data_IF_953316961043
#
_entry.id   IF_953316961043
#
_cell.length_a   1.000
_cell.length_b   1.000
_cell.length_c   1.000
_cell.angle_alpha   90.00
_cell.angle_beta   90.00
_cell.angle_gamma   90.00
#
_symmetry.space_group_name_H-M   'P 1'
#
loop_
_entity.id
_entity.type
_entity.pdbx_description
1 polymer ?
#
# COMPACT_ATOMS: atom_id res chain seq x y z
N UNK A 1 -2.43 -4.98 -10.59
CA UNK A 1 -2.02 -3.63 -10.42
C UNK A 1 -1.35 -3.24 -12.20
N UNK A 2 -1.04 -1.81 -12.02
CA UNK A 2 -1.02 -0.99 -12.66
C UNK A 2 0.27 -0.36 -12.46
N UNK A 3 1.49 0.17 -13.43
CA UNK A 3 2.17 1.40 -12.82
C UNK A 3 2.44 2.23 -14.08
N UNK A 4 2.72 3.09 -13.16
CA UNK A 4 2.72 4.51 -14.14
C UNK A 4 3.54 5.72 -13.98
N UNK A 5 4.96 5.85 -14.03
CA UNK A 5 5.99 6.66 -13.52
C UNK A 5 6.16 6.11 -11.70
N UNK A 6 6.10 7.15 -11.32
CA UNK A 6 6.16 6.44 -9.74
C UNK A 6 4.71 6.33 -8.76
N UNK A 7 3.85 5.76 -9.81
CA UNK A 7 2.53 5.83 -9.05
C UNK A 7 2.07 4.18 -9.63
N UNK A 8 1.60 3.34 -8.51
CA UNK A 8 0.81 1.91 -8.85
C UNK A 8 -0.33 2.65 -8.54
N UNK A 9 -1.64 1.57 -9.28
CA UNK A 9 -2.54 1.89 -9.23
C UNK A 9 -3.19 -0.19 -9.15
N UNK A 10 -4.23 -0.08 -7.85
CA UNK A 10 -4.47 -1.56 -7.78
C UNK A 10 -5.46 -1.66 -8.75
N UNK A 11 -6.06 -3.34 -8.69
CA UNK A 11 -7.20 -3.63 -9.24
C UNK A 11 -8.38 -2.86 -8.72
N UNK A 12 -9.42 -2.93 -9.23
CA UNK A 12 -10.59 -2.83 -8.92
C UNK A 12 -11.41 -3.14 -7.79
N UNK A 13 -12.03 -3.25 -6.54
CA UNK A 13 -11.79 -3.80 -5.54
C UNK A 13 -10.54 -4.13 -4.30
N UNK A 14 -9.38 -3.71 -4.63
CA UNK A 14 -8.41 -4.06 -4.23
C UNK A 14 -8.16 -2.59 -3.51
N UNK A 15 -6.86 -3.41 -2.46
CA UNK A 15 -5.80 -2.04 -1.93
C UNK A 15 -4.44 -2.93 -1.69
N UNK A 16 -3.83 -1.81 -1.51
CA UNK A 16 -2.03 -2.44 -1.24
C UNK A 16 -2.25 -2.54 0.18
N UNK A 17 -1.07 -3.31 0.27
CA UNK A 17 -0.44 -3.97 1.65
C UNK A 17 1.29 -3.58 1.13
N UNK A 18 1.89 -2.97 2.29
CA UNK A 18 2.98 -2.88 2.56
C UNK A 18 3.59 -4.40 3.11
N UNK A 19 4.24 -5.14 2.45
CA UNK A 19 4.74 -6.71 2.24
C UNK A 19 5.48 -6.87 4.31
N UNK A 20 6.72 -5.56 4.36
CA UNK A 20 7.53 -5.28 5.16
C UNK A 20 6.69 -5.32 6.45
N UNK A 21 5.66 -4.52 6.74
CA UNK A 21 5.23 -3.91 7.74
C UNK A 21 3.90 -4.10 7.74
N UNK A 22 3.15 -4.99 6.75
CA UNK A 22 1.76 -4.83 7.18
C UNK A 22 0.60 -3.70 6.61
N UNK A 23 1.52 -2.30 6.38
CA UNK A 23 0.69 -1.59 6.54
C UNK A 23 -0.27 -0.94 5.13
N UNK A 24 -0.98 -0.93 5.34
CA UNK A 24 -2.69 -1.14 4.31
C UNK A 24 -2.79 0.63 3.74
N UNK A 25 -2.76 1.06 2.20
CA UNK A 25 -2.77 1.90 1.84
C UNK A 25 -3.83 1.52 0.29
N UNK A 26 -4.46 2.87 0.33
CA UNK A 26 -5.24 3.07 -0.52
C UNK A 26 -5.28 2.09 -1.68
N UNK A 27 -6.03 2.28 -2.62
CA UNK A 27 -6.17 1.70 -4.11
C UNK A 27 -4.67 2.79 -5.42
N UNK A 28 -4.28 3.85 -4.69
CA UNK A 28 -3.56 4.30 -5.32
C UNK A 28 -2.12 5.11 -4.45
N UNK A 29 -1.14 4.28 -4.66
CA UNK A 29 0.08 4.84 -4.14
C UNK A 29 1.31 6.09 -4.95
N UNK A 30 1.63 6.61 -4.32
CA UNK A 30 2.61 7.37 -5.24
C UNK A 30 4.16 6.69 -4.01
N UNK A 31 4.95 6.14 -4.76
CA UNK A 31 6.13 5.70 -4.05
C UNK A 31 7.19 6.70 -3.99
N UNK A 32 7.74 7.02 -2.88
CA UNK A 32 8.33 7.71 -2.32
C UNK A 32 9.47 7.12 -0.93
N UNK A 33 10.28 8.06 -1.20
CA UNK A 33 11.66 7.49 0.15
C UNK A 33 10.75 7.61 1.44
N UNK A 34 10.50 6.27 2.03
CA UNK A 34 10.20 5.97 3.61
C UNK A 34 11.41 6.51 4.61
N UNK A 35 10.92 6.65 5.87
CA UNK A 35 11.39 6.60 6.68
C UNK A 35 11.55 6.50 8.03
N UNK A 36 10.47 5.58 8.00
CA UNK A 36 9.45 4.83 8.55
C UNK A 36 8.94 3.87 8.20
N UNK A 37 9.17 2.03 9.08
CA UNK A 37 8.61 0.84 8.85
C UNK A 37 7.76 0.78 9.91
N UNK A 38 6.32 0.01 10.10
CA UNK A 38 6.11 -0.39 11.48
C UNK A 38 6.06 1.11 12.80
N UNK A 39 5.96 2.21 12.23
CA UNK A 39 6.14 3.12 13.49
C UNK A 39 7.39 3.59 13.65
N UNK A 40 8.55 2.50 13.35
CA UNK A 40 9.85 2.41 14.17
C UNK A 40 10.70 3.34 12.35
N UNK A 41 11.32 4.63 13.07
CA UNK A 41 12.46 5.12 12.31
C UNK A 41 13.28 4.16 11.97
N UNK A 42 13.83 4.72 10.44
CA UNK A 42 14.68 3.95 10.10
C UNK A 42 16.37 4.62 10.23
N UNK A 43 17.33 3.39 10.08
CA UNK A 43 18.80 4.56 9.89
C UNK A 43 19.05 4.74 8.99
N UNK A 44 18.71 4.00 7.84
CA UNK A 44 18.30 4.99 6.42
C UNK A 44 17.43 4.83 6.03
N UNK A 45 16.77 5.88 5.13
CA UNK A 45 15.78 5.69 4.25
C UNK A 45 15.67 5.42 3.16
N UNK A 46 14.48 4.56 3.13
CA UNK A 46 14.34 3.14 1.57
C UNK A 46 13.57 3.92 0.40
N UNK A 47 14.23 4.03 -0.83
CA UNK A 47 12.74 3.92 -1.49
C UNK A 47 12.19 2.68 -1.70
N UNK A 48 10.88 3.47 -1.78
CA UNK A 48 10.22 2.25 -2.31
C UNK A 48 9.96 2.13 -3.53
N UNK A 49 9.48 0.61 -3.73
CA UNK A 49 9.09 0.19 -5.65
C UNK A 49 8.20 -0.83 -4.80
N UNK A 50 7.29 -1.29 -6.19
CA UNK A 50 6.09 -1.71 -6.69
C UNK A 50 6.36 -3.45 -6.04
N UNK A 51 7.73 -3.54 -5.70
CA UNK A 51 7.90 -4.99 -5.30
C UNK A 51 7.53 -5.14 -4.24
N UNK A 52 7.46 -3.89 -3.03
CA UNK A 52 7.47 -3.57 -1.78
C UNK A 52 6.12 -3.60 -1.42
N UNK A 53 4.74 -4.29 -2.22
CA UNK A 53 3.58 -4.05 -1.93
C UNK A 53 3.19 -5.31 -2.83
N UNK A 54 1.52 -5.42 -2.37
CA UNK A 54 0.92 -6.75 -2.79
C UNK A 54 -0.71 -6.43 -2.82
N UNK A 55 -1.52 -6.71 -4.08
CA UNK A 55 -2.82 -6.35 -3.68
C UNK A 55 -3.55 -7.10 -2.91
N UNK A 56 -4.57 -6.63 -1.76
CA UNK A 56 -5.82 -7.16 -1.53
C UNK A 56 -6.93 -6.89 -1.82
N UNK A 57 -7.82 -7.54 -1.52
CA UNK A 57 -9.31 -7.58 -1.62
C UNK A 57 -10.01 -6.72 -0.24
N UNK A 58 -10.59 -5.87 -0.56
CA UNK A 58 -11.38 -4.75 0.48
C UNK A 58 -12.55 -5.63 0.52
N UNK A 59 -12.67 -6.24 1.71
CA UNK A 59 -13.72 -6.72 2.72
C UNK A 59 -14.77 -5.55 2.88
N UNK A 60 -15.49 -5.56 2.05
CA UNK A 60 -16.38 -4.11 2.29
C UNK A 60 -17.06 -4.90 3.10
N UNK A 61 -17.26 -5.20 4.61
CA UNK A 61 -18.96 -5.52 5.30
C UNK A 61 -19.62 -4.56 5.61
N UNK A 62 -20.66 -4.54 4.50
CA UNK A 62 -22.25 -3.28 4.77
C UNK A 62 -22.47 -4.42 5.72
N UNK A 63 -22.75 -3.21 7.03
CA UNK A 63 -23.30 -3.16 8.26
C UNK A 63 -24.74 -2.69 7.71
N UNK A 64 -26.15 -3.82 7.43
CA UNK A 64 -27.21 -3.53 7.13
C UNK A 64 -27.84 -2.65 8.20
N UNK A 65 -28.13 -1.14 8.22
CA UNK A 65 -28.76 -0.83 9.11
C UNK A 65 -29.98 -0.71 9.10
N UNK A 66 -30.73 -1.87 9.85
CA UNK A 66 -32.05 -2.21 10.35
C UNK A 66 -32.76 -0.36 10.06
#
# INVERSE_FOLDING_TARGET
MIQKDNVITSEEGKVFRRKIDGVIFGSEIYLGTTYYLDGIRLEKPIQEKPDDFEEIDIEVQTEEID
#
